data_IF_464127231327
#
_entry.id   IF_464127231327
#
_cell.length_a   1.000
_cell.length_b   1.000
_cell.length_c   1.000
_cell.angle_alpha   90.00
_cell.angle_beta   90.00
_cell.angle_gamma   90.00
#
_symmetry.space_group_name_H-M   'P 1'
#
loop_
_entity.id
_entity.type
_entity.pdbx_description
1 polymer ?
#
# COMPACT_ATOMS: atom_id res chain seq x y z
N UNK A 1 4.08 5.53 3.93
CA UNK A 1 2.84 4.80 3.85
C UNK A 1 3.64 3.04 4.08
N UNK A 2 2.82 2.40 5.21
CA UNK A 2 3.13 1.48 4.81
C UNK A 2 2.58 0.06 5.65
N UNK A 3 2.46 -1.39 5.02
CA UNK A 3 1.44 -2.40 5.93
C UNK A 3 2.48 -3.11 6.90
N UNK A 4 2.05 -3.12 7.96
CA UNK A 4 2.94 -3.92 9.24
C UNK A 4 1.99 -4.90 9.37
N UNK A 5 2.88 -6.22 9.68
CA UNK A 5 2.22 -7.44 10.38
C UNK A 5 2.58 -8.22 11.16
N UNK A 6 1.44 -8.11 12.12
CA UNK A 6 1.71 -8.27 13.89
C UNK A 6 1.49 -9.96 14.21
N UNK A 7 2.02 -10.37 15.10
CA UNK A 7 1.65 -11.43 15.91
C UNK A 7 0.19 -11.13 16.77
N UNK A 8 -0.68 -11.87 17.17
CA UNK A 8 -1.93 -12.16 18.11
C UNK A 8 -1.36 -11.16 19.59
N UNK A 9 -0.42 -11.12 19.69
CA UNK A 9 0.18 -10.32 20.63
C UNK A 9 0.76 -8.96 20.33
N UNK A 10 0.32 -8.41 19.08
CA UNK A 10 0.92 -7.54 18.76
C UNK A 10 2.34 -6.96 18.79
N UNK A 11 3.11 -8.12 18.55
CA UNK A 11 4.29 -7.78 18.33
C UNK A 11 4.90 -7.89 16.71
N UNK A 12 5.54 -6.93 16.47
CA UNK A 12 5.81 -6.85 14.75
C UNK A 12 6.79 -7.93 13.95
N UNK A 13 6.11 -8.70 13.54
CA UNK A 13 6.79 -9.68 12.18
C UNK A 13 7.12 -9.21 11.57
N UNK A 14 6.63 -8.19 10.61
CA UNK A 14 7.44 -7.50 9.32
C UNK A 14 6.36 -6.44 8.94
N UNK A 15 7.03 -5.57 7.99
CA UNK A 15 6.20 -4.56 7.25
C UNK A 15 7.10 -4.62 5.94
N UNK A 16 5.68 -4.25 5.65
CA UNK A 16 5.78 -4.12 3.35
C UNK A 16 5.97 -2.49 3.22
N UNK A 17 7.16 -2.33 2.42
CA UNK A 17 6.97 -0.93 2.28
C UNK A 17 7.58 -0.25 3.41
N UNK A 18 7.37 1.40 2.73
CA UNK A 18 7.53 2.62 4.07
C UNK A 18 9.03 3.08 4.27
N UNK A 19 10.24 2.22 3.76
CA UNK A 19 11.88 2.56 3.93
C UNK A 19 11.68 3.70 2.95
N UNK A 20 11.04 3.73 1.46
CA UNK A 20 11.30 4.94 0.87
C UNK A 20 9.90 5.96 0.82
N UNK A 21 9.52 6.31 1.44
CA UNK A 21 7.97 7.22 1.65
C UNK A 21 6.71 6.84 1.07
N UNK A 22 6.35 7.68 0.31
CA UNK A 22 5.03 7.50 -0.50
C UNK A 22 5.23 7.39 -1.80
N UNK A 23 4.62 6.49 -2.83
CA UNK A 23 5.07 6.41 -4.14
C UNK A 23 4.51 5.49 -5.08
N UNK A 24 4.85 5.32 -6.04
CA UNK A 24 4.38 4.43 -7.31
C UNK A 24 5.11 3.17 -7.49
N UNK A 25 6.26 3.24 -7.27
CA UNK A 25 7.28 1.77 -7.32
C UNK A 25 6.44 0.90 -6.86
N UNK A 26 7.34 -0.18 -7.18
CA UNK A 26 6.96 -1.55 -6.43
C UNK A 26 7.21 -1.30 -5.13
N UNK A 27 6.15 -1.99 -4.20
CA UNK A 27 6.36 -1.93 -2.95
C UNK A 27 6.38 -0.28 -2.17
N UNK A 28 6.05 0.43 -3.27
CA UNK A 28 5.04 2.00 -2.48
C UNK A 28 4.00 1.69 -2.59
N UNK A 29 3.79 2.97 -1.24
CA UNK A 29 2.25 3.34 -1.53
C UNK A 29 2.05 4.46 -1.55
N UNK A 30 0.64 4.80 -1.47
CA UNK A 30 0.54 6.37 -1.47
C UNK A 30 -0.35 6.68 -0.17
N UNK A 31 -1.39 6.31 -0.46
CA UNK A 31 -2.69 5.92 0.97
C UNK A 31 -3.34 5.24 1.20
N UNK A 32 -2.79 3.79 1.55
CA UNK A 32 -3.52 2.88 1.94
C UNK A 32 -4.38 3.12 3.00
N UNK A 33 -5.71 2.72 2.82
CA UNK A 33 -7.13 2.77 3.98
C UNK A 33 -8.28 1.54 3.98
N UNK A 34 -8.02 0.59 2.39
CA UNK A 34 -8.42 -0.58 2.71
C UNK A 34 -7.86 -1.68 2.65
N UNK A 35 -8.00 -2.63 3.39
CA UNK A 35 -7.13 -3.87 3.09
C UNK A 35 -7.68 -5.52 3.17
N UNK A 36 -7.80 -6.41 2.31
CA UNK A 36 -8.06 -6.92 2.19
C UNK A 36 -7.29 -8.88 1.56
N UNK A 37 -7.64 -9.66 2.26
CA UNK A 37 -6.85 -10.96 1.82
C UNK A 37 -8.18 -12.09 1.32
N UNK A 38 -7.50 -12.97 0.30
CA UNK A 38 -8.03 -14.32 -0.59
C UNK A 38 -7.36 -15.25 -0.05
N UNK A 39 -8.35 -16.73 0.10
CA UNK A 39 -7.81 -18.01 0.18
C UNK A 39 -6.51 -18.13 -0.09
N UNK A 40 -5.97 -17.82 -1.18
CA UNK A 40 -4.49 -17.85 -1.19
C UNK A 40 -3.51 -17.20 -0.21
N UNK A 41 -3.88 -16.31 0.09
CA UNK A 41 -3.14 -15.47 1.19
C UNK A 41 -2.55 -14.47 0.38
N UNK A 42 -3.22 -13.97 -1.00
CA UNK A 42 -2.89 -12.54 -1.32
C UNK A 42 -2.92 -11.34 -0.25
N UNK A 43 -2.94 -10.22 -0.72
CA UNK A 43 -3.29 -9.37 -0.07
C UNK A 43 -3.52 -8.62 -0.98
N UNK A 44 -4.66 -7.66 -0.76
CA UNK A 44 -5.56 -6.25 -1.71
C UNK A 44 -5.55 -5.09 -0.70
N UNK A 45 -5.25 -3.95 -1.17
CA UNK A 45 -4.92 -2.70 -0.97
C UNK A 45 -5.51 -1.68 -1.38
N UNK A 46 -6.78 -1.12 -0.99
CA UNK A 46 -7.29 0.22 -1.88
C UNK A 46 -6.68 1.32 -1.12
N UNK A 47 -6.41 2.08 -2.32
CA UNK A 47 -5.80 3.35 -1.59
C UNK A 47 -6.04 4.64 -2.06
N UNK A 48 -6.58 5.59 -1.43
CA UNK A 48 -6.82 6.99 -1.87
C UNK A 48 -6.26 7.91 -2.38
N UNK A 49 -5.48 7.08 -3.13
CA UNK A 49 -4.61 8.07 -3.82
C UNK A 49 -5.10 9.54 -4.99
N UNK A 50 -6.03 9.71 -5.34
CA UNK A 50 -6.52 10.52 -5.58
C UNK A 50 -6.82 11.72 -4.98
N UNK A 51 -7.15 11.62 -3.66
CA UNK A 51 -7.84 12.78 -2.48
C UNK A 51 -6.46 13.10 -1.92
N UNK A 52 -5.52 12.19 -1.87
CA UNK A 52 -4.21 12.21 -1.67
C UNK A 52 -2.95 12.85 -1.94
N UNK A 53 -3.26 12.79 -3.31
CA UNK A 53 -2.31 13.65 -3.78
C UNK A 53 -2.02 14.95 -3.72
N UNK A 54 -2.60 16.10 -3.48
CA UNK A 54 -2.29 17.08 -2.80
C UNK A 54 -1.16 17.89 -1.45
N UNK A 55 -0.81 16.26 -0.78
CA UNK A 55 -0.96 16.31 0.45
C UNK A 55 0.79 15.98 0.05
N UNK A 56 0.86 14.67 -0.66
CA UNK A 56 2.35 14.13 -1.21
C UNK A 56 2.65 15.07 -2.85
N UNK A 57 2.14 15.55 -3.60
CA UNK A 57 2.71 16.18 -4.71
C UNK A 57 2.20 18.04 -4.62
N UNK A 58 1.30 18.11 -3.76
CA UNK A 58 1.30 19.49 -3.93
C UNK A 58 -0.02 19.85 -5.10
N UNK A 59 0.54 21.04 -6.27
CA UNK A 59 -0.15 21.30 -6.77
C UNK A 59 0.23 20.45 -8.79
N UNK A 60 1.12 19.68 -8.15
CA UNK A 60 1.33 19.05 -9.74
C UNK A 60 0.36 18.23 -10.08
N UNK A 61 0.45 18.27 -11.07
CA UNK A 61 -0.83 17.42 -12.16
C UNK A 61 -0.99 16.15 -11.94
N UNK A 62 -2.13 15.32 -11.45
CA UNK A 62 -2.53 14.21 -11.57
C UNK A 62 -2.07 13.53 -12.96
N UNK A 63 -1.18 12.18 -12.39
CA UNK A 63 -1.55 11.68 -13.58
C UNK A 63 -2.95 10.73 -14.00
N UNK A 64 -2.99 10.82 -15.41
CA UNK A 64 -4.23 10.12 -16.08
C UNK A 64 -4.89 9.00 -15.28
N UNK A 65 -4.35 7.94 -14.87
CA UNK A 65 -4.44 6.37 -14.35
C UNK A 65 -3.79 6.75 -12.71
N UNK A 66 -4.63 6.89 -11.81
CA UNK A 66 -3.46 6.71 -10.28
C UNK A 66 -3.88 5.09 -9.98
N UNK A 67 -2.91 4.91 -9.63
CA UNK A 67 -2.84 3.44 -8.64
C UNK A 67 -3.44 3.53 -7.51
N UNK A 68 -4.73 2.81 -7.26
CA UNK A 68 -6.00 3.29 -6.21
C UNK A 68 -6.39 1.87 -5.75
N UNK A 69 -5.83 0.99 -6.12
CA UNK A 69 -5.72 -0.78 -6.05
C UNK A 69 -4.17 -1.25 -6.43
N UNK A 70 -3.93 -2.40 -5.05
CA UNK A 70 -2.48 -2.91 -5.58
C UNK A 70 -3.18 -4.71 -4.61
N UNK A 71 -2.67 -5.78 -5.41
CA UNK A 71 -2.29 -7.24 -5.14
C UNK A 71 -1.04 -7.10 -4.81
N UNK A 72 -0.57 -7.67 -3.81
CA UNK A 72 0.35 -8.33 -3.42
C UNK A 72 0.19 -9.83 -3.38
N UNK A 73 0.87 -10.34 -4.19
CA UNK A 73 0.39 -12.02 -4.36
C UNK A 73 1.10 -12.89 -3.33
N UNK A 74 0.97 -13.61 -2.44
CA UNK A 74 1.54 -14.61 -1.76
C UNK A 74 2.53 -15.82 -2.95
N UNK A 75 3.65 -15.54 -2.73
CA UNK A 75 4.65 -16.56 -3.65
C UNK A 75 5.24 -17.53 -2.19
N UNK A 76 4.82 -19.20 -2.71
CA UNK A 76 5.48 -19.83 -1.83
C UNK A 76 7.01 -20.72 -2.81
N UNK A 77 7.96 -20.87 -1.96
CA UNK A 77 9.43 -21.28 -2.59
C UNK A 77 9.07 -22.36 -2.40
#
# INVERSE_FOLDING_TARGET
PRLSILDNNGNLISRLGGENGAGFELGQFQAPHGISLDSKGSIYVGEVSYTNWPYNYGEEAKPKYLKTLQKLERVLN
#
